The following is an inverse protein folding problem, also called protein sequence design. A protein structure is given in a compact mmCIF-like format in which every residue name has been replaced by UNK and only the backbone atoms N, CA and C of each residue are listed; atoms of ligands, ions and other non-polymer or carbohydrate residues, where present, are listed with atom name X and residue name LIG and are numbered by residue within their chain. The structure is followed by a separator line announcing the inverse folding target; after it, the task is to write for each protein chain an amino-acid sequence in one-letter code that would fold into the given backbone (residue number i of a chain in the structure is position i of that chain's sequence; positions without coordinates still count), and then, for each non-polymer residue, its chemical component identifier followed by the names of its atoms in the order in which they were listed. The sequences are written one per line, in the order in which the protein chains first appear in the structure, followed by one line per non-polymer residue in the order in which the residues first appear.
data_IF_963317630420
#
_entry.id   IF_963317630420
#
_cell.length_a   1.000
_cell.length_b   1.000
_cell.length_c   1.000
_cell.angle_alpha   90.00
_cell.angle_beta   90.00
_cell.angle_gamma   90.00
#
_symmetry.space_group_name_H-M   'P 1'
#
loop_
_entity.id
_entity.type
_entity.pdbx_description
1 polymer ?
#
# COMPACT_ATOMS: atom_id res chain seq x y z
N UNK A 1 -4.56 -10.77 13.06
CA UNK A 1 -4.83 -10.30 11.52
C UNK A 1 -3.31 -11.09 10.80
N UNK A 2 -3.75 -12.06 10.68
CA UNK A 2 -2.17 -13.10 9.80
C UNK A 2 -2.31 -12.93 8.03
N UNK A 3 -1.68 -11.37 7.79
CA UNK A 3 -1.30 -11.63 6.20
C UNK A 3 0.02 -12.28 6.22
N UNK A 4 -0.55 -13.74 5.75
CA UNK A 4 0.76 -14.41 5.54
C UNK A 4 0.81 -14.25 3.98
N UNK A 5 2.03 -12.74 3.50
CA UNK A 5 2.51 -13.07 2.07
C UNK A 5 3.54 -14.05 2.22
N UNK A 6 3.45 -15.21 1.82
CA UNK A 6 4.50 -16.05 1.27
C UNK A 6 4.95 -15.80 0.08
N UNK A 7 5.94 -14.80 -0.02
CA UNK A 7 6.87 -14.51 -0.99
C UNK A 7 7.82 -14.04 -0.76
N UNK A 8 8.80 -13.50 -1.73
CA UNK A 8 9.85 -12.07 -1.61
C UNK A 8 9.68 -11.14 -1.31
N UNK A 9 9.90 -10.50 -0.73
CA UNK A 9 9.39 -8.69 -0.77
C UNK A 9 10.11 -8.01 -1.59
N UNK A 10 9.27 -7.71 -2.79
CA UNK A 10 9.91 -6.65 -3.54
C UNK A 10 9.69 -5.25 -3.50
N UNK A 11 10.61 -4.36 -3.24
CA UNK A 11 10.18 -2.77 -2.32
C UNK A 11 10.27 -1.92 -3.68
N UNK A 12 9.42 -1.41 -4.07
CA UNK A 12 9.47 -0.11 -4.80
C UNK A 12 9.56 1.46 -4.64
N UNK A 13 10.34 2.11 -4.86
CA UNK A 13 10.25 3.64 -4.69
C UNK A 13 9.50 4.57 -5.57
N UNK A 14 8.09 4.83 -5.39
CA UNK A 14 7.63 5.46 -6.20
C UNK A 14 7.82 7.53 -6.20
N UNK A 15 7.75 8.13 -7.61
CA UNK A 15 8.16 9.21 -7.87
C UNK A 15 6.73 9.44 -6.95
N UNK A 16 6.82 11.62 -6.57
CA UNK A 16 5.38 11.74 -5.85
C UNK A 16 4.43 11.55 -6.55
N UNK A 17 3.00 10.96 -6.28
CA UNK A 17 2.18 11.06 -6.70
C UNK A 17 0.81 11.90 -6.35
N UNK A 18 -0.14 12.66 -7.03
CA UNK A 18 -1.09 13.33 -6.89
C UNK A 18 -1.82 12.61 -5.97
N UNK A 19 -2.53 13.22 -4.57
CA UNK A 19 -3.44 12.47 -4.14
C UNK A 19 -4.73 11.48 -4.76
N UNK A 20 -5.20 12.22 -5.60
CA UNK A 20 -6.36 11.91 -6.71
C UNK A 20 -5.99 10.71 -7.10
N UNK A 21 -4.85 10.77 -7.63
CA UNK A 21 -4.26 9.09 -8.24
C UNK A 21 -4.45 7.99 -7.67
N UNK A 22 -3.49 8.10 -6.09
CA UNK A 22 -3.62 7.37 -5.05
C UNK A 22 -4.92 7.04 -4.33
N UNK A 23 -5.90 7.87 -4.49
CA UNK A 23 -7.43 7.77 -4.06
C UNK A 23 -8.37 6.89 -5.18
N UNK A 24 -7.90 7.26 -6.31
CA UNK A 24 -8.36 6.42 -7.51
C UNK A 24 -7.84 5.12 -8.29
N UNK A 25 -6.79 4.75 -7.88
CA UNK A 25 -6.20 3.61 -8.59
C UNK A 25 -4.52 3.63 -7.91
N UNK A 26 -3.83 3.81 -6.60
CA UNK A 26 -2.64 3.62 -6.20
C UNK A 26 -1.53 2.80 -6.84
N UNK A 27 -1.75 1.34 -7.66
CA UNK A 27 -0.73 0.87 -8.23
C UNK A 27 -0.75 1.65 -9.42
N UNK A 28 -1.75 2.02 -10.34
CA UNK A 28 -1.08 2.56 -11.35
C UNK A 28 0.25 3.60 -11.58
N UNK A 29 0.06 4.02 -10.38
CA UNK A 29 1.22 5.22 -10.09
C UNK A 29 2.36 4.62 -10.38
N UNK A 30 2.62 2.87 -10.12
CA UNK A 30 3.56 1.91 -10.14
C UNK A 30 3.98 2.75 -11.47
N UNK A 31 5.75 2.25 -11.71
CA UNK A 31 6.46 2.34 -13.07
C UNK A 31 6.63 1.48 -13.31
N UNK A 32 5.73 0.65 -14.57
CA UNK A 32 5.61 -0.26 -15.25
C UNK A 32 4.20 -1.30 -14.36
N UNK A 33 3.67 -0.47 -13.82
CA UNK A 33 2.13 -1.13 -13.16
C UNK A 33 2.01 -2.27 -13.78
N UNK A 34 1.76 -2.14 -15.18
CA UNK A 34 1.25 -3.54 -16.22
C UNK A 34 1.81 -4.72 -16.01
N UNK A 35 3.24 -4.56 -16.06
CA UNK A 35 3.98 -5.83 -15.58
C UNK A 35 4.14 -6.41 -14.55
N UNK A 36 4.40 -5.15 -13.60
CA UNK A 36 4.58 -5.35 -12.23
C UNK A 36 3.65 -6.19 -11.46
N UNK A 37 1.68 -6.14 -12.07
CA UNK A 37 1.32 -6.65 -11.55
C UNK A 37 0.64 -8.42 -12.61
N UNK A 38 1.60 -8.65 -13.38
CA UNK A 38 1.97 -10.04 -13.86
C UNK A 38 2.92 -10.42 -12.81
N UNK A 39 3.80 -10.15 -11.43
CA UNK A 39 4.56 -10.67 -10.87
C UNK A 39 4.28 -10.79 -9.51
N UNK A 40 3.71 -9.66 -9.27
CA UNK A 40 3.06 -10.20 -7.42
C UNK A 40 1.85 -10.82 -7.24
N UNK A 41 1.82 -11.46 -6.66
CA UNK A 41 -0.18 -12.28 -6.38
C UNK A 41 -1.20 -11.34 -5.30
N UNK A 42 0.03 -10.13 -4.31
CA UNK A 42 -0.56 -9.08 -3.71
C UNK A 42 0.87 -8.08 -3.43
N UNK A 43 0.12 -6.71 -3.72
CA UNK A 43 0.20 -5.55 -3.78
C UNK A 43 0.19 -4.82 -2.52
N UNK A 44 0.83 -3.88 -1.89
CA UNK A 44 0.70 -3.25 -0.64
C UNK A 44 1.19 -1.78 -1.59
N UNK A 45 0.59 -0.43 -1.20
CA UNK A 45 1.24 0.86 -1.28
C UNK A 45 0.66 1.21 0.76
N UNK A 46 1.59 2.21 1.02
CA UNK A 46 2.01 3.11 1.70
C UNK A 46 1.66 4.59 1.54
N UNK A 47 1.10 5.30 2.25
CA UNK A 47 1.38 6.85 1.81
C UNK A 47 0.67 7.73 2.73
N UNK A 48 0.89 9.05 2.51
CA UNK A 48 0.55 10.10 3.51
C UNK A 48 -1.15 10.16 3.52
N UNK A 49 -1.61 9.48 4.46
CA UNK A 49 -3.46 10.03 4.62
C UNK A 49 -3.91 11.36 4.51
N UNK A 50 -3.05 12.57 5.58
CA UNK A 50 -2.74 13.55 5.04
C UNK A 50 -1.76 14.60 4.90
N UNK A 51 -1.49 15.61 4.71
CA UNK A 51 -0.32 16.21 4.99
C UNK A 51 0.01 16.45 6.28
N UNK A 52 -0.82 16.84 7.48
CA UNK A 52 -0.67 17.34 8.71
C UNK A 52 -0.44 16.08 9.84
N UNK A 53 -0.53 14.81 8.93
CA UNK A 53 -0.99 13.78 9.92
C UNK A 53 0.53 13.04 9.46
N UNK A 54 0.56 12.29 11.09
CA UNK A 54 1.78 11.36 10.54
C UNK A 54 1.20 9.41 10.26
N UNK A 55 -0.01 9.52 10.42
CA UNK A 55 -0.80 8.66 10.08
C UNK A 55 -0.47 8.24 8.45
N UNK A 56 0.11 7.07 7.91
CA UNK A 56 -0.29 6.20 6.81
C UNK A 56 -1.05 5.30 6.49
N UNK A 57 -1.88 5.73 4.97
CA UNK A 57 -3.16 4.73 4.99
C UNK A 57 -1.95 3.50 3.79
N UNK A 58 -2.72 2.66 4.29
CA UNK A 58 -2.04 0.94 3.16
C UNK A 58 -3.05 0.92 2.71
N UNK A 59 -3.20 0.35 1.21
CA UNK A 59 -3.90 -0.13 0.34
C UNK A 59 -3.05 -1.54 -0.07
N UNK A 60 -3.99 -2.73 0.01
CA UNK A 60 -3.76 -3.64 -0.34
C UNK A 60 -4.58 -4.26 -2.17
N UNK A 61 -4.00 -4.67 -2.91
CA UNK A 61 -4.18 -4.80 -4.28
C UNK A 61 -4.11 -6.95 -3.96
N UNK A 62 -5.05 -7.77 -4.13
CA UNK A 62 -4.81 -9.13 -4.34
C UNK A 62 -5.18 -9.52 -5.72
N UNK A 63 -4.40 -10.19 -6.34
CA UNK A 63 -5.46 -10.70 -7.69
C UNK A 63 -5.88 -11.73 -7.56
N UNK A 64 -5.72 -12.34 -6.87
CA UNK A 64 -6.61 -13.27 -6.47
C UNK A 64 -7.08 -13.67 -5.22
N UNK A 65 -8.75 -13.94 -4.53
CA UNK A 65 -9.48 -13.65 -3.10
C UNK A 65 -9.82 -12.39 -3.06
N UNK A 66 -10.37 -12.63 -1.50
CA UNK A 66 -11.25 -11.60 -1.06
C UNK A 66 -10.32 -9.98 -1.04
N UNK A 67 -10.48 -8.61 -1.24
CA UNK A 67 -10.14 -7.83 -1.09
C UNK A 67 -9.51 -7.18 0.96
N UNK A 68 -8.75 -7.56 0.63
CA UNK A 68 -8.34 -6.93 2.06
C UNK A 68 -8.89 -5.02 2.69
N UNK A 69 -9.41 -5.22 3.30
CA UNK A 69 -9.73 -3.96 3.76
C UNK A 69 -8.54 -2.62 3.99
N UNK A 70 -8.28 -1.84 3.48
CA UNK A 70 -7.53 -0.72 3.68
C UNK A 70 -7.35 -0.72 5.31
N UNK A 71 -5.85 -0.02 5.54
CA UNK A 71 -5.85 0.18 7.05
C UNK A 71 -4.87 1.87 7.16
N UNK A 72 -5.47 2.07 8.25
CA UNK A 72 -4.88 3.25 8.61
C UNK A 72 -3.66 3.29 9.78
N UNK A 73 -2.27 3.72 9.55
CA UNK A 73 -1.34 3.39 10.81
C UNK A 73 -0.84 4.40 10.79
N UNK A 74 -0.43 4.45 12.18
CA UNK A 74 0.73 5.60 12.64
C UNK A 74 2.22 5.15 13.26
N UNK A 75 2.99 5.92 13.34
CA UNK A 75 4.44 5.47 13.67
C UNK A 75 4.69 6.31 15.01
N UNK A 76 4.28 5.37 16.42
CA UNK A 76 4.54 5.84 17.73
C UNK A 76 5.38 4.58 18.26
N UNK A 77 6.52 5.36 18.83
CA UNK A 77 7.53 5.39 19.75
C UNK A 77 8.61 4.43 18.56
N UNK A 78 8.95 4.82 17.67
CA UNK A 78 9.16 3.97 16.56
C UNK A 78 8.60 2.91 16.45
N UNK A 79 7.25 1.96 16.29
CA UNK A 79 6.76 0.68 15.69
C UNK A 79 5.55 1.14 15.30
N UNK A 80 5.19 0.75 14.09
CA UNK A 80 3.75 0.81 13.20
C UNK A 80 2.63 0.28 14.07
N UNK A 81 1.81 0.99 14.87
CA UNK A 81 0.52 0.50 15.28
C UNK A 81 -0.68 1.10 13.99
N UNK A 82 -1.93 0.16 14.27
CA UNK A 82 -2.74 0.17 13.43
C UNK A 82 -3.83 1.39 14.23
N UNK A 83 -4.32 1.87 13.41
CA UNK A 83 -5.02 3.03 13.90
C UNK A 83 -6.64 2.57 13.70
N UNK A 84 -7.35 2.59 15.13
CA UNK A 84 -8.69 1.96 15.10
C UNK A 84 -9.68 3.23 14.18
#
# INVERSE_FOLDING_TARGET
MNLLVSGQPLTHHTKKLSKKMLEEDPFQGLSGAGSLRGFYSTGMVMFAHDEESSARQIVFELRNGERVPNKLVDKINGHWQLME
#
